data_IF_843493211194
#
_entry.id   IF_843493211194
#
_cell.length_a   1.000
_cell.length_b   1.000
_cell.length_c   1.000
_cell.angle_alpha   90.00
_cell.angle_beta   90.00
_cell.angle_gamma   90.00
#
_symmetry.space_group_name_H-M   'P 1'
#
loop_
_entity.id
_entity.type
_entity.pdbx_description
1 polymer ?
#
# COMPACT_ATOMS: atom_id res chain seq x y z
N UNK A 1 19.18 -17.26 -5.07
CA UNK A 1 17.65 -17.29 -5.26
C UNK A 1 16.66 -16.34 -4.32
N UNK A 2 16.14 -16.02 -4.93
CA UNK A 2 15.63 -14.81 -4.17
C UNK A 2 13.87 -15.32 -4.60
N UNK A 3 13.21 -15.19 -3.14
CA UNK A 3 11.67 -16.13 -3.23
C UNK A 3 10.66 -14.75 -4.02
N UNK A 4 9.70 -15.21 -4.15
CA UNK A 4 8.50 -14.22 -4.74
C UNK A 4 7.84 -13.71 -3.74
N UNK A 5 7.94 -14.04 -2.48
CA UNK A 5 7.43 -13.04 -1.42
C UNK A 5 8.78 -12.28 -0.44
N UNK A 6 9.99 -12.92 -1.12
CA UNK A 6 11.35 -11.82 -0.89
C UNK A 6 11.07 -10.23 -1.64
N UNK A 7 11.03 -10.57 -3.09
CA UNK A 7 10.55 -9.90 -4.30
C UNK A 7 9.48 -8.78 -3.74
N UNK A 8 8.32 -9.49 -3.12
CA UNK A 8 7.40 -8.48 -2.67
C UNK A 8 7.85 -7.25 -1.50
N UNK A 9 8.18 -8.23 -0.52
CA UNK A 9 8.73 -6.61 0.71
C UNK A 9 9.92 -5.96 0.06
N UNK A 10 10.73 -5.88 -1.27
CA UNK A 10 11.02 -4.99 -1.80
C UNK A 10 10.43 -3.86 -1.82
N UNK A 11 9.04 -4.19 -2.13
CA UNK A 11 8.07 -3.06 -2.48
C UNK A 11 7.53 -2.12 -1.40
N UNK A 12 7.62 -2.59 -0.07
CA UNK A 12 7.58 -1.57 1.15
C UNK A 12 8.75 -0.48 1.03
N UNK A 13 9.64 -0.46 0.52
CA UNK A 13 10.87 0.37 -0.20
C UNK A 13 10.06 1.94 -0.20
N UNK A 14 9.30 1.58 -1.27
CA UNK A 14 8.09 3.17 -2.07
C UNK A 14 7.31 3.97 -1.10
N UNK A 15 7.09 3.21 0.07
CA UNK A 15 6.37 3.26 1.12
C UNK A 15 6.95 4.41 2.48
N UNK A 16 6.01 5.51 2.59
CA UNK A 16 6.40 6.10 3.53
C UNK A 16 6.50 4.86 5.09
N UNK A 17 7.10 5.58 6.29
CA UNK A 17 7.17 4.35 7.80
C UNK A 17 5.67 3.64 7.72
N UNK A 18 4.60 4.74 8.19
CA UNK A 18 3.35 4.39 8.29
C UNK A 18 2.45 3.43 7.26
N UNK A 19 2.80 3.95 6.20
CA UNK A 19 1.97 3.34 5.20
C UNK A 19 2.98 1.76 4.79
N UNK A 20 4.04 1.62 5.03
CA UNK A 20 5.06 0.44 4.93
C UNK A 20 4.57 -0.67 6.43
N UNK A 21 4.37 -0.03 7.30
CA UNK A 21 3.92 -0.90 8.61
C UNK A 21 2.87 -1.63 8.52
N UNK A 22 1.70 -0.39 8.07
CA UNK A 22 0.61 -0.88 8.16
C UNK A 22 0.28 -1.89 6.84
N UNK A 23 1.00 -1.73 5.68
CA UNK A 23 0.97 -2.76 4.65
C UNK A 23 1.19 -4.27 4.93
N UNK A 24 2.54 -3.87 5.53
CA UNK A 24 3.30 -5.20 6.19
C UNK A 24 2.39 -6.06 6.83
N UNK A 25 1.82 -5.34 7.69
CA UNK A 25 0.98 -5.91 9.06
C UNK A 25 -0.22 -6.74 8.72
N UNK A 26 -0.81 -6.42 7.84
CA UNK A 26 -2.21 -6.46 6.84
C UNK A 26 -1.74 -7.61 6.17
N UNK A 27 -0.45 -7.38 5.35
CA UNK A 27 -0.13 -8.66 4.33
C UNK A 27 0.32 -10.16 5.09
N UNK A 28 0.74 -10.11 6.64
CA UNK A 28 0.38 -10.78 7.67
C UNK A 28 -0.91 -11.04 8.01
N UNK A 29 -1.94 -10.66 7.63
CA UNK A 29 -3.17 -11.10 7.85
C UNK A 29 -3.65 -10.55 9.58
N UNK A 30 -2.87 -9.45 9.98
CA UNK A 30 -3.10 -9.01 11.07
C UNK A 30 -4.55 -8.63 11.25
N UNK A 31 -5.27 -8.72 12.74
CA UNK A 31 -6.23 -7.90 12.74
C UNK A 31 -6.19 -6.48 12.95
N UNK A 32 -7.64 -6.05 12.33
CA UNK A 32 -7.07 -4.31 12.32
C UNK A 32 -7.20 -3.49 13.75
N UNK A 33 -7.95 -4.16 14.59
CA UNK A 33 -7.69 -4.05 16.02
C UNK A 33 -6.55 -3.72 16.18
N UNK A 34 -5.61 -4.75 16.11
CA UNK A 34 -4.44 -4.83 16.90
C UNK A 34 -3.28 -4.01 15.76
N UNK A 35 -3.10 -3.47 14.65
CA UNK A 35 -2.85 -2.42 13.92
C UNK A 35 -2.97 -1.37 14.47
N UNK A 36 -4.34 -0.72 14.72
CA UNK A 36 -4.48 0.25 15.22
C UNK A 36 -3.55 0.32 17.03
N UNK A 37 -3.62 -0.48 17.38
CA UNK A 37 -2.74 -0.54 18.55
C UNK A 37 -1.20 -0.35 18.54
N UNK A 38 -0.54 -0.73 17.48
CA UNK A 38 0.98 -0.59 16.94
C UNK A 38 1.04 0.20 16.29
N UNK A 39 -0.20 1.01 15.58
CA UNK A 39 0.31 2.24 15.19
C UNK A 39 -0.43 3.77 15.56
N UNK A 40 -1.17 3.27 16.68
CA UNK A 40 -1.52 4.59 17.06
C UNK A 40 -2.49 5.36 16.44
N UNK A 41 -3.26 4.82 15.55
CA UNK A 41 -4.59 5.58 14.18
C UNK A 41 -5.81 5.01 14.93
N UNK A 42 -6.78 5.31 14.39
CA UNK A 42 -8.16 5.14 14.34
C UNK A 42 -8.45 4.31 12.95
N UNK A 43 -9.19 2.78 13.44
CA UNK A 43 -9.00 2.46 12.30
C UNK A 43 -9.84 2.71 10.63
N UNK A 44 -10.45 3.71 10.43
CA UNK A 44 -10.09 4.85 9.32
C UNK A 44 -9.33 5.06 8.87
N UNK A 45 -8.49 6.32 9.52
CA UNK A 45 -7.23 6.30 9.19
C UNK A 45 -6.39 5.45 8.83
N UNK A 46 -6.11 4.38 9.92
CA UNK A 46 -5.23 3.15 9.43
C UNK A 46 -5.44 2.43 7.91
N UNK A 47 -6.55 2.63 7.93
CA UNK A 47 -7.58 1.87 6.27
C UNK A 47 -7.21 3.24 5.04
N UNK A 48 -7.15 4.56 5.40
CA UNK A 48 -6.89 5.40 4.30
C UNK A 48 -5.39 4.83 3.91
N UNK A 49 -4.53 5.14 5.28
CA UNK A 49 -3.03 4.42 5.00
C UNK A 49 -2.85 3.17 3.93
N UNK A 50 -3.25 2.07 4.44
CA UNK A 50 -3.52 0.81 3.59
C UNK A 50 -3.69 0.81 2.32
N UNK A 51 -4.65 1.28 1.91
CA UNK A 51 -5.31 1.74 0.65
C UNK A 51 -4.17 2.46 -0.20
N UNK A 52 -3.92 3.96 0.79
CA UNK A 52 -2.62 4.55 -0.37
C UNK A 52 -1.85 3.78 -0.34
N UNK A 53 -1.08 2.80 0.28
CA UNK A 53 0.33 1.93 0.34
C UNK A 53 0.21 1.30 -0.89
N UNK A 54 -1.40 0.16 -0.77
CA UNK A 54 -1.47 -0.56 -1.78
C UNK A 54 -1.56 -0.15 -3.44
N UNK A 55 -2.16 1.12 -3.60
CA UNK A 55 -2.36 2.12 -4.29
C UNK A 55 -0.50 2.14 -4.94
N UNK A 56 0.03 2.80 -4.42
CA UNK A 56 1.30 3.33 -4.89
C UNK A 56 2.61 2.08 -5.30
N UNK A 57 2.14 1.21 -4.51
CA UNK A 57 2.73 -0.50 -4.95
C UNK A 57 1.87 -0.42 -6.84
N UNK A 58 1.04 -0.60 -6.97
CA UNK A 58 0.37 -0.94 -7.98
C UNK A 58 0.81 0.23 -8.93
N UNK A 59 0.68 1.49 -8.63
CA UNK A 59 1.17 2.38 -9.75
C UNK A 59 2.61 1.76 -10.07
N UNK A 60 3.34 1.48 -9.17
CA UNK A 60 5.12 1.63 -9.21
C UNK A 60 5.57 0.17 -9.98
N UNK A 61 4.47 -0.63 -10.06
CA UNK A 61 4.30 -1.97 -10.63
C UNK A 61 3.98 -2.18 -12.27
N UNK A 62 3.10 -0.95 -12.23
CA UNK A 62 2.75 -0.56 -13.54
C UNK A 62 3.85 0.56 -14.06
N UNK A 63 4.99 0.81 -13.79
CA UNK A 63 6.41 1.94 -14.27
C UNK A 63 5.51 2.84 -13.85
N UNK A 64 5.09 3.48 -13.07
CA UNK A 64 4.20 4.48 -12.73
C UNK A 64 4.75 5.19 -11.06
N UNK A 65 5.22 5.94 -11.11
CA UNK A 65 5.33 7.02 -9.61
C UNK A 65 4.54 8.41 -9.42
N UNK A 66 3.60 7.83 -8.50
CA UNK A 66 2.63 9.00 -7.98
C UNK A 66 3.55 10.54 -7.72
N UNK A 67 2.88 11.21 -8.44
CA UNK A 67 3.66 12.41 -8.45
C UNK A 67 3.15 13.17 -6.62
N UNK A 68 3.81 13.80 -6.42
CA UNK A 68 4.09 13.63 -4.75
C UNK A 68 2.72 15.33 -4.42
N UNK A 69 2.78 16.35 -5.99
CA UNK A 69 1.70 17.05 -5.77
C UNK A 69 -0.24 16.34 -6.26
N UNK A 70 -0.05 14.87 -5.77
CA UNK A 70 -1.46 14.89 -6.55
C UNK A 70 -1.83 14.20 -4.73
N UNK A 71 -3.41 14.31 -4.20
CA UNK A 71 -3.70 13.85 -3.30
C UNK A 71 -3.61 12.41 -3.09
N UNK A 72 -3.56 12.00 -2.25
CA UNK A 72 -3.85 10.63 -1.85
C UNK A 72 -5.45 9.58 -2.74
N UNK A 73 -5.81 10.90 -2.52
CA UNK A 73 -7.38 9.92 -2.96
C UNK A 73 -7.30 9.63 -4.22
N UNK A 74 -6.49 11.11 -4.76
CA UNK A 74 -6.32 10.84 -6.44
C UNK A 74 -5.34 9.71 -6.65
N UNK A 75 -4.30 9.31 -6.02
CA UNK A 75 -3.85 8.05 -6.16
C UNK A 75 -4.15 6.90 -6.12
N UNK A 76 -4.89 6.83 -4.78
CA UNK A 76 -5.90 5.52 -4.85
C UNK A 76 -7.02 5.21 -6.00
N UNK A 77 -7.82 6.07 -6.23
CA UNK A 77 -8.64 5.91 -7.36
C UNK A 77 -8.65 5.85 -8.64
N UNK A 78 -6.94 6.16 -9.28
CA UNK A 78 -6.28 5.79 -10.37
C UNK A 78 -5.87 4.70 -10.19
N UNK A 79 -5.45 4.24 -9.24
CA UNK A 79 -4.67 2.50 -9.07
C UNK A 79 -5.86 1.82 -9.49
N UNK A 80 -6.96 1.78 -8.97
CA UNK A 80 -8.46 1.14 -9.66
C UNK A 80 -8.33 0.85 -11.02
N UNK A 81 -8.27 1.78 -11.81
CA UNK A 81 -7.95 1.96 -12.83
C UNK A 81 -7.01 1.09 -13.95
N UNK A 82 -5.54 0.93 -13.08
CA UNK A 82 -4.58 0.33 -13.03
C UNK A 82 -4.49 -0.97 -13.00
N UNK A 83 -4.83 -1.43 -12.36
CA UNK A 83 -5.67 -2.17 -11.55
C UNK A 83 -6.13 -3.38 -12.68
N UNK A 84 -7.19 -2.80 -13.24
CA UNK A 84 -8.21 -3.76 -14.38
C UNK A 84 -7.29 -3.62 -15.17
N UNK A 85 -6.83 -3.37 -15.53
CA UNK A 85 -5.21 -3.28 -17.16
C UNK A 85 -4.41 -4.96 -16.73
N UNK A 86 -4.47 -5.34 -15.57
CA UNK A 86 -3.82 -6.48 -15.17
C UNK A 86 -4.36 -8.00 -15.25
N UNK A 87 -6.00 -7.82 -15.51
CA UNK A 87 -6.71 -8.99 -15.20
C UNK A 87 -7.58 -8.96 -16.97
N UNK A 88 -6.91 -8.05 -18.04
CA UNK A 88 -7.27 -8.33 -19.16
C UNK A 88 -6.80 -8.27 -20.17
#
# INVERSE_FOLDING_TARGET
MITEAEEAMLWLRWLEKDDAQIVWLRANRTPWKKICWEVGLSRPAANRHWQYGIAVITWRLNGRAPSAKRSRRFVVENADRLSRKIVM
#
